data_IF_270301696201
#
_entry.id   IF_270301696201
#
_cell.length_a   1.000
_cell.length_b   1.000
_cell.length_c   1.000
_cell.angle_alpha   90.00
_cell.angle_beta   90.00
_cell.angle_gamma   90.00
#
_symmetry.space_group_name_H-M   'P 1'
#
loop_
_entity.id
_entity.type
_entity.pdbx_description
1 polymer ?
#
# COMPACT_ATOMS: atom_id res chain seq x y z
N UNK A 1 -18.85 -15.62 12.59
CA UNK A 1 -18.33 -14.83 12.06
C UNK A 1 -16.70 -14.76 12.64
N UNK A 2 -15.65 -14.93 11.90
CA UNK A 2 -14.39 -15.02 12.14
C UNK A 2 -14.08 -13.16 11.94
N UNK A 3 -13.15 -12.95 12.36
CA UNK A 3 -12.40 -11.54 11.89
C UNK A 3 -12.03 -11.39 10.47
N UNK A 4 -11.53 -12.32 9.93
CA UNK A 4 -11.61 -12.62 8.17
C UNK A 4 -12.93 -12.55 7.56
N UNK A 5 -13.74 -13.06 8.39
CA UNK A 5 -14.49 -13.00 7.41
C UNK A 5 -15.49 -11.18 7.67
N UNK A 6 -15.31 -10.55 8.57
CA UNK A 6 -15.75 -9.63 8.46
C UNK A 6 -15.24 -8.58 8.37
N UNK A 7 -13.78 -8.91 7.55
CA UNK A 7 -12.61 -7.81 7.07
C UNK A 7 -13.24 -8.15 5.52
N UNK A 8 -13.28 -9.13 4.69
CA UNK A 8 -13.93 -9.65 3.54
C UNK A 8 -14.86 -8.83 3.38
N UNK A 9 -16.36 -9.00 4.36
CA UNK A 9 -17.67 -7.76 4.09
C UNK A 9 -17.36 -6.40 4.40
N UNK A 10 -16.38 -5.83 4.73
CA UNK A 10 -15.99 -4.57 4.81
C UNK A 10 -15.18 -4.23 3.33
N UNK A 11 -13.95 -5.07 3.01
CA UNK A 11 -13.80 -4.64 2.09
C UNK A 11 -14.21 -4.90 0.67
N UNK A 12 -15.39 -6.23 0.94
CA UNK A 12 -16.49 -6.27 -0.64
C UNK A 12 -17.60 -4.94 -0.20
N UNK A 13 -17.92 -3.95 0.97
CA UNK A 13 -18.61 -2.82 0.72
C UNK A 13 -18.15 -1.84 0.20
N UNK A 14 -16.47 -1.32 0.14
CA UNK A 14 -15.92 -0.63 -0.34
C UNK A 14 -15.70 -0.64 -1.64
N UNK A 15 -16.12 0.27 -2.20
CA UNK A 15 -15.52 0.32 -3.73
C UNK A 15 -13.89 0.25 -4.11
N UNK A 16 -13.57 -0.25 -3.40
CA UNK A 16 -11.61 0.35 -3.11
C UNK A 16 -11.16 -0.15 -4.58
N UNK A 17 -10.20 0.45 -5.04
CA UNK A 17 -9.19 0.35 -6.12
C UNK A 17 -8.81 -1.16 -6.12
N UNK A 18 -8.72 -1.81 -7.19
CA UNK A 18 -7.75 -3.04 -6.95
C UNK A 18 -6.14 -3.01 -6.30
N UNK A 19 -5.88 -1.50 -6.94
CA UNK A 19 -4.72 -1.42 -6.16
C UNK A 19 -4.59 -0.15 -4.63
N UNK A 20 -6.19 -0.25 -3.87
CA UNK A 20 -6.05 -0.23 -2.29
C UNK A 20 -4.74 -0.77 -1.55
N UNK A 21 -3.85 -0.08 -0.68
CA UNK A 21 -4.45 1.11 -0.11
C UNK A 21 -3.93 2.19 -1.17
N UNK A 22 -3.18 1.80 -2.33
CA UNK A 22 -2.51 3.38 -3.18
C UNK A 22 -3.69 3.55 -3.98
N UNK A 23 -2.93 4.63 -4.34
CA UNK A 23 -3.82 5.51 -5.65
C UNK A 23 -3.69 5.18 -6.83
N UNK A 24 -3.26 4.20 -7.50
CA UNK A 24 -3.32 3.84 -9.24
C UNK A 24 -2.05 2.85 -8.70
N UNK A 25 -2.42 1.55 -10.01
CA UNK A 25 -1.53 0.75 -10.41
C UNK A 25 0.34 1.56 -10.46
N UNK A 26 0.40 2.47 -10.79
CA UNK A 26 1.88 3.10 -10.99
C UNK A 26 2.49 3.37 -9.71
N UNK A 27 1.78 3.85 -8.54
CA UNK A 27 2.02 3.73 -7.25
C UNK A 27 2.40 2.60 -6.07
N UNK A 28 1.34 1.63 -6.80
CA UNK A 28 1.68 0.04 -6.33
C UNK A 28 2.95 -0.12 -6.83
N UNK A 29 3.17 -0.42 -8.15
CA UNK A 29 4.22 -0.84 -8.92
C UNK A 29 5.37 -0.15 -8.27
N UNK A 30 5.74 1.02 -7.57
CA UNK A 30 6.51 1.83 -7.15
C UNK A 30 6.67 1.07 -5.76
N UNK A 31 5.86 0.50 -5.11
CA UNK A 31 6.37 0.54 -3.79
C UNK A 31 6.80 -0.93 -3.72
N UNK A 32 6.21 -1.76 -4.80
CA UNK A 32 6.60 -3.20 -5.83
C UNK A 32 8.53 -3.51 -5.58
N UNK A 33 8.53 -1.93 -6.62
CA UNK A 33 10.22 -2.22 -6.87
C UNK A 33 11.06 -1.41 -5.66
N UNK A 34 10.56 -0.48 -4.80
CA UNK A 34 11.27 -0.48 -3.39
C UNK A 34 11.45 -1.44 -2.94
N UNK A 35 10.58 -2.24 -2.75
CA UNK A 35 10.55 -3.65 -1.54
C UNK A 35 11.32 -4.35 -2.37
N UNK A 36 11.52 -4.73 -3.59
CA UNK A 36 12.60 -5.47 -4.25
C UNK A 36 13.89 -5.09 -4.13
N UNK A 37 14.86 -3.92 -4.49
CA UNK A 37 15.73 -3.19 -4.65
C UNK A 37 15.87 -2.64 -3.81
N UNK A 38 15.77 -2.51 -2.68
CA UNK A 38 16.13 -1.17 -1.52
C UNK A 38 15.52 -2.05 -0.32
N UNK A 39 15.19 -2.77 -0.03
CA UNK A 39 14.64 -3.68 1.08
C UNK A 39 13.49 -2.92 2.31
N UNK A 40 13.24 -3.47 3.23
CA UNK A 40 12.18 -3.27 3.67
C UNK A 40 12.94 -1.89 4.81
N UNK A 41 13.79 -2.21 5.37
CA UNK A 41 13.98 -1.02 6.21
C UNK A 41 14.83 0.35 5.46
N UNK A 42 14.97 0.28 4.07
CA UNK A 42 16.00 1.32 3.74
C UNK A 42 14.44 2.01 3.12
N UNK A 43 13.52 1.37 2.16
CA UNK A 43 12.25 1.50 1.76
C UNK A 43 11.47 2.30 3.08
N UNK A 44 11.72 2.13 4.01
CA UNK A 44 10.93 2.59 5.41
C UNK A 44 11.63 3.68 5.91
N UNK A 45 12.94 4.20 5.78
CA UNK A 45 13.82 5.31 6.36
C UNK A 45 13.27 6.59 4.67
N UNK A 46 13.39 5.98 3.74
CA UNK A 46 13.07 6.46 2.19
C UNK A 46 11.83 7.37 2.38
N UNK A 47 10.78 6.81 2.67
CA UNK A 47 9.60 7.22 2.88
C UNK A 47 9.19 8.18 4.44
N UNK A 48 9.99 8.21 5.05
CA UNK A 48 9.91 8.76 6.55
C UNK A 48 10.57 10.38 5.76
N UNK A 49 11.37 9.95 4.65
CA UNK A 49 11.94 11.56 4.25
C UNK A 49 10.45 12.22 3.38
N UNK A 50 10.39 13.83 4.47
CA UNK A 50 9.34 14.75 4.05
C UNK A 50 9.24 14.70 2.72
N UNK A 51 9.65 15.16 1.83
CA UNK A 51 9.80 15.00 0.24
C UNK A 51 8.72 13.88 -0.58
N UNK A 52 8.48 12.48 0.36
CA UNK A 52 7.96 11.48 -0.33
C UNK A 52 6.36 11.98 0.31
N UNK A 53 6.01 12.46 1.81
CA UNK A 53 4.89 12.78 1.93
C UNK A 53 4.14 14.04 1.31
N UNK A 54 4.33 14.62 -0.09
CA UNK A 54 3.97 15.50 -0.45
C UNK A 54 3.50 15.20 -2.30
N UNK A 55 3.80 14.15 -2.33
CA UNK A 55 3.33 13.24 -3.18
C UNK A 55 1.90 12.73 -3.82
#
# INVERSE_FOLDING_TARGET
>A
KTLFESWEEAEALDDDSMWAPFRDEEEWELARFLMKNIGQNKTDEFLKLGMVKTL
#
